data_IF_098880556918
#
_entry.id   IF_098880556918
#
_cell.length_a   1.000
_cell.length_b   1.000
_cell.length_c   1.000
_cell.angle_alpha   90.00
_cell.angle_beta   90.00
_cell.angle_gamma   90.00
#
_symmetry.space_group_name_H-M   'P 1'
#
loop_
_entity.id
_entity.type
_entity.pdbx_description
1 polymer ?
#
# COMPACT_ATOMS: atom_id res chain seq x y z
N UNK A 1 21.77 3.72 4.08
CA UNK A 1 21.00 2.45 4.43
C UNK A 1 19.93 2.48 3.19
N UNK A 2 19.86 1.09 2.79
CA UNK A 2 18.53 0.87 1.78
C UNK A 2 17.04 1.26 2.62
N UNK A 3 16.46 1.80 1.46
CA UNK A 3 14.69 1.95 2.00
C UNK A 3 14.68 0.89 2.47
N UNK A 4 13.48 0.69 3.23
CA UNK A 4 12.51 -0.29 3.73
C UNK A 4 11.24 -0.33 2.66
N UNK A 5 10.62 -1.74 2.24
CA UNK A 5 9.32 -1.77 0.99
C UNK A 5 8.49 -1.78 2.15
N UNK A 6 7.59 -0.85 1.92
CA UNK A 6 6.25 -0.58 2.42
C UNK A 6 5.31 -1.27 1.55
N UNK A 7 4.30 -1.46 1.78
CA UNK A 7 2.75 -1.79 0.66
C UNK A 7 1.67 -0.83 2.07
N UNK A 8 0.58 0.51 0.96
CA UNK A 8 -0.30 0.48 1.74
C UNK A 8 -1.33 -0.33 1.53
N UNK A 9 -2.21 -0.86 2.80
CA UNK A 9 -3.78 -1.25 2.36
C UNK A 9 -4.54 -0.28 2.76
N UNK A 10 -5.50 -0.29 1.63
CA UNK A 10 -6.30 0.81 1.16
C UNK A 10 -6.14 1.95 -0.39
N UNK A 11 -6.62 2.18 -1.78
CA UNK A 11 -6.34 2.39 -2.49
C UNK A 11 -7.42 3.67 -2.96
N UNK A 12 -7.73 4.41 -1.45
CA UNK A 12 -8.87 5.38 -1.50
C UNK A 12 -7.69 6.42 -1.53
N UNK A 13 -8.71 7.93 -1.79
CA UNK A 13 -8.07 9.16 -1.41
C UNK A 13 -7.08 9.55 -0.18
N UNK A 14 -7.93 8.55 0.85
CA UNK A 14 -6.82 8.63 2.37
C UNK A 14 -5.34 8.28 1.73
N UNK A 15 -5.06 7.01 0.65
CA UNK A 15 -4.09 6.59 0.81
C UNK A 15 -3.04 7.52 -0.46
N UNK A 16 -3.55 8.48 -0.73
CA UNK A 16 -2.83 9.24 -1.87
C UNK A 16 -1.99 10.56 -0.80
N UNK A 17 -2.50 10.41 0.02
CA UNK A 17 -1.79 11.57 1.53
C UNK A 17 -0.61 10.84 2.20
N UNK A 18 -1.31 9.24 2.38
CA UNK A 18 -0.42 8.30 2.93
C UNK A 18 0.87 8.42 2.42
N UNK A 19 0.90 8.42 1.01
CA UNK A 19 1.70 8.00 -0.16
C UNK A 19 3.01 8.85 -0.25
N UNK A 20 2.62 10.37 -0.51
CA UNK A 20 3.31 11.40 -0.11
C UNK A 20 3.89 11.45 0.45
N UNK A 21 2.95 11.42 2.20
CA UNK A 21 4.01 11.43 3.34
C UNK A 21 5.39 10.34 3.02
N UNK A 22 5.24 9.07 2.67
CA UNK A 22 5.96 8.14 2.81
C UNK A 22 7.27 8.16 1.84
N UNK A 23 6.84 8.88 0.88
CA UNK A 23 8.24 9.27 -0.29
C UNK A 23 8.55 10.36 0.21
N UNK A 24 8.04 11.58 0.61
CA UNK A 24 8.78 12.57 1.39
C UNK A 24 10.04 12.56 2.30
N UNK A 25 9.50 11.30 3.55
CA UNK A 25 10.26 11.24 4.39
C UNK A 25 10.97 10.19 4.19
N UNK A 26 11.99 9.79 2.79
CA UNK A 26 12.55 9.10 2.41
C UNK A 26 13.00 7.89 3.32
N UNK A 27 12.40 7.47 4.71
CA UNK A 27 13.02 6.29 4.90
C UNK A 27 12.61 4.67 4.70
N UNK A 28 11.46 5.40 3.29
CA UNK A 28 10.41 3.88 3.12
C UNK A 28 10.55 4.41 1.20
N UNK A 29 10.46 2.91 0.63
CA UNK A 29 9.86 2.89 -0.81
C UNK A 29 8.56 1.95 -0.89
N UNK A 30 7.69 2.74 -1.69
CA UNK A 30 6.46 2.06 -2.02
C UNK A 30 6.05 0.95 -3.13
N UNK A 31 6.13 0.01 -2.53
CA UNK A 31 5.83 -1.46 -3.18
C UNK A 31 4.50 -1.47 -4.05
N UNK A 32 3.62 -0.67 -3.76
CA UNK A 32 2.29 -0.47 -4.37
C UNK A 32 1.04 -0.55 -3.29
N UNK A 33 0.03 -0.65 -3.44
CA UNK A 33 -1.62 -0.60 -2.80
C UNK A 33 -1.87 -2.09 -2.74
N UNK A 34 -2.28 -2.06 -1.36
CA UNK A 34 -3.20 -3.40 -1.58
C UNK A 34 -4.85 -3.37 -1.48
N UNK A 35 -5.66 -3.57 -1.81
CA UNK A 35 -7.60 -3.32 -2.11
C UNK A 35 -8.14 -4.44 -2.09
N UNK A 36 -8.71 -5.12 -0.65
CA UNK A 36 -9.72 -5.73 -0.20
C UNK A 36 -11.16 -5.74 -1.05
N UNK A 37 -11.17 -4.39 -1.46
CA UNK A 37 -12.79 -4.50 -1.92
C UNK A 37 -13.15 -4.10 -2.63
N UNK A 38 -12.34 -3.86 -3.90
CA UNK A 38 -12.27 -3.65 -5.34
C UNK A 38 -11.57 -4.23 -6.12
N UNK A 39 -11.40 -6.22 -6.13
CA UNK A 39 -10.67 -6.54 -6.92
C UNK A 39 -10.39 -6.68 -8.19
N UNK A 40 -11.38 -5.53 -8.42
CA UNK A 40 -11.20 -5.28 -10.20
C UNK A 40 -10.38 -4.51 -10.54
N UNK A 41 -9.82 -3.60 -9.61
CA UNK A 41 -8.33 -2.48 -9.85
C UNK A 41 -7.03 -3.24 -9.51
N UNK A 42 -7.23 -4.32 -9.46
CA UNK A 42 -6.14 -5.21 -9.66
C UNK A 42 -5.20 -5.03 -10.92
N UNK A 43 -3.72 -4.47 -10.82
CA UNK A 43 -2.99 -3.64 -11.91
C UNK A 43 -3.29 -2.30 -12.49
N UNK A 44 -4.26 -1.74 -11.91
CA UNK A 44 -4.40 -0.45 -12.01
C UNK A 44 -3.14 0.32 -11.72
N UNK A 45 -2.52 1.39 -11.93
CA UNK A 45 -1.90 2.12 -11.82
C UNK A 45 -2.63 3.31 -10.67
N UNK A 46 -2.26 3.82 -9.74
CA UNK A 46 -2.51 4.12 -8.31
C UNK A 46 -1.50 5.12 -7.64
N UNK A 47 -1.51 6.88 -7.81
CA UNK A 47 -0.78 7.22 -7.27
C UNK A 47 1.02 7.19 -7.00
N UNK A 48 1.34 6.75 -8.52
CA UNK A 48 2.87 6.53 -9.20
C UNK A 48 2.88 4.93 -8.80
N UNK A 49 1.89 4.55 -8.21
CA UNK A 49 2.48 2.77 -8.19
C UNK A 49 1.13 2.14 -8.72
N UNK A 50 1.52 1.33 -8.46
CA UNK A 50 0.36 -0.05 -8.67
C UNK A 50 -0.96 -0.98 -7.58
N UNK A 51 -2.06 -0.90 -7.95
CA UNK A 51 -2.69 -1.72 -6.87
C UNK A 51 -2.77 -3.19 -7.51
N UNK A 52 -1.81 -3.90 -6.01
CA UNK A 52 -1.38 -5.20 -6.64
C UNK A 52 -2.25 -6.71 -6.12
N UNK A 53 -3.81 -6.11 -5.77
CA UNK A 53 -5.05 -7.07 -5.37
C UNK A 53 -4.92 -6.68 -4.15
N UNK A 54 -5.90 -7.68 -3.36
CA UNK A 54 -6.19 -8.04 -1.87
C UNK A 54 -4.84 -8.65 -0.77
N UNK A 55 -5.34 -8.84 -0.03
CA UNK A 55 -5.09 -9.88 1.06
C UNK A 55 -4.51 -11.07 0.30
N UNK A 56 -4.60 -11.40 -0.59
CA UNK A 56 -4.23 -12.83 -1.52
C UNK A 56 -2.48 -12.33 -1.80
N UNK A 57 -2.36 -11.48 -1.93
CA UNK A 57 -1.22 -10.62 -2.29
C UNK A 57 0.34 -10.75 -1.07
N UNK A 58 -0.47 -11.06 0.22
CA UNK A 58 0.56 -10.81 1.68
C UNK A 58 1.56 -11.71 1.26
N UNK A 59 1.34 -13.41 1.36
CA UNK A 59 2.22 -14.11 1.42
C UNK A 59 3.72 -13.66 0.18
N UNK A 60 3.19 -13.81 -0.93
CA UNK A 60 3.74 -13.49 -2.18
C UNK A 60 4.66 -11.84 -2.02
N UNK A 61 4.47 -11.11 -1.24
CA UNK A 61 4.93 -9.74 -0.93
C UNK A 61 5.54 -9.84 0.20
N UNK A 62 5.49 -10.76 1.07
CA UNK A 62 6.87 -11.49 2.25
C UNK A 62 7.57 -12.10 1.65
N UNK A 63 7.36 -12.96 0.65
CA UNK A 63 8.68 -13.56 -0.30
C UNK A 63 9.50 -12.68 -1.13
N UNK A 64 9.38 -11.75 -1.55
CA UNK A 64 9.32 -10.24 -1.88
C UNK A 64 10.24 -9.54 -1.05
N UNK A 65 10.31 -9.77 -0.07
CA UNK A 65 10.94 -8.96 0.88
C UNK A 65 10.39 -7.75 1.57
N UNK A 66 8.68 -7.77 0.90
CA UNK A 66 8.18 -6.32 1.65
C UNK A 66 7.55 -6.74 3.20
N UNK A 67 8.30 -6.31 3.81
CA UNK A 67 7.90 -6.36 5.67
C UNK A 67 7.21 -5.75 6.31
N UNK A 68 6.90 -4.80 5.70
CA UNK A 68 6.21 -3.58 6.35
C UNK A 68 4.59 -3.22 5.70
N UNK A 69 3.71 -3.18 6.36
CA UNK A 69 2.38 -2.29 5.56
C UNK A 69 1.73 -1.41 6.95
N UNK A 70 1.37 -0.48 5.94
CA UNK A 70 0.59 0.71 6.59
C UNK A 70 -0.90 1.01 6.26
N UNK A 71 -1.72 1.08 7.17
CA UNK A 71 -3.28 1.39 6.60
C UNK A 71 -3.38 2.26 6.07
N UNK A 72 -4.27 2.91 5.21
CA UNK A 72 -4.11 4.02 4.45
C UNK A 72 -5.89 3.85 4.19
N UNK A 73 -6.84 3.84 5.04
CA UNK A 73 -8.23 3.85 5.48
C UNK A 73 -8.72 4.76 6.19
N UNK A 74 -9.77 5.44 6.42
CA UNK A 74 -10.29 6.34 7.27
C UNK A 74 -11.15 5.33 8.07
N UNK A 75 -11.49 4.33 7.80
CA UNK A 75 -12.93 3.59 8.46
C UNK A 75 -12.18 2.89 9.67
N UNK A 76 -12.68 3.54 10.60
CA UNK A 76 -12.60 3.02 12.00
C UNK A 76 -13.93 2.85 13.09
N UNK A 77 -13.98 1.31 13.42
CA UNK A 77 -15.35 1.19 14.03
C UNK A 77 -15.70 1.56 15.25
N UNK A 78 -14.33 2.67 16.04
CA UNK A 78 -14.76 3.07 17.00
C UNK A 78 -14.67 4.78 17.18
N UNK A 79 -14.95 5.16 15.71
CA UNK A 79 -15.28 6.53 15.03
C UNK A 79 -16.46 6.84 14.29
#
# INVERSE_FOLDING_TARGET
MKPKKVVLWGASNTATVVADIIRLQGEYELAGFLDDINPERRDEPFCRAVVLGGREQLELLKARDVSHIMMAFGNNRAR
#
